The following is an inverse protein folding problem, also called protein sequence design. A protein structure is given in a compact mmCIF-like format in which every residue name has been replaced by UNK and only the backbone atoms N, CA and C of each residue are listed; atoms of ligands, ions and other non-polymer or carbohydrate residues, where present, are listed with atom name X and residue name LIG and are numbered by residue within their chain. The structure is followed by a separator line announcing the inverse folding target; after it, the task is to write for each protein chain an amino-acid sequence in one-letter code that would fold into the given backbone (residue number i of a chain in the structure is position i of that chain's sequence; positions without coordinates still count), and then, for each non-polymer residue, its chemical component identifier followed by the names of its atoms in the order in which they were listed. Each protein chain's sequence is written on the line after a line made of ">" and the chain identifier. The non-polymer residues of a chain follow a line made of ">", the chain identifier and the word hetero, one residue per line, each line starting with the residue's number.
data_IF_708403911940
#
_entry.id   IF_708403911940
#
_cell.length_a   1.000
_cell.length_b   1.000
_cell.length_c   1.000
_cell.angle_alpha   90.00
_cell.angle_beta   90.00
_cell.angle_gamma   90.00
#
_symmetry.space_group_name_H-M   'P 1'
#
loop_
_entity.id
_entity.type
_entity.pdbx_description
1 polymer ?
#
# COMPACT_ATOMS: atom_id res chain seq x y z
N UNK A 1 -5.16 -14.29 21.86
CA UNK A 1 -4.53 -12.90 22.19
C UNK A 1 -4.57 -12.09 20.86
N UNK A 2 -5.88 -10.75 20.48
CA UNK A 2 -5.58 -10.20 19.36
C UNK A 2 -4.22 -9.22 19.35
N UNK A 3 -3.84 -9.19 18.73
CA UNK A 3 -2.54 -8.42 17.95
C UNK A 3 -3.25 -6.86 17.84
N UNK A 4 -3.09 -5.56 19.26
CA UNK A 4 -3.36 -4.63 18.49
C UNK A 4 -2.32 -4.05 17.64
N UNK A 5 -2.25 -3.33 16.39
CA UNK A 5 -1.78 -3.01 16.17
C UNK A 5 -2.28 -1.43 16.11
N UNK A 6 -0.98 -1.00 16.25
CA UNK A 6 -0.67 0.44 16.57
C UNK A 6 -1.12 1.66 15.27
N UNK A 7 -1.87 2.42 15.48
CA UNK A 7 -2.65 3.05 14.64
C UNK A 7 -1.69 4.85 15.03
N UNK A 8 -1.79 5.50 13.98
CA UNK A 8 -1.36 6.81 13.86
C UNK A 8 -2.82 7.99 14.35
N UNK A 9 -2.62 8.19 14.78
CA UNK A 9 -3.72 9.63 15.76
C UNK A 9 -3.03 11.15 15.30
N UNK A 10 -3.64 11.56 14.11
CA UNK A 10 -2.85 13.00 13.89
C UNK A 10 -4.49 14.13 13.92
N UNK A 11 -4.23 15.05 13.60
CA UNK A 11 -5.22 16.55 14.11
C UNK A 11 -5.91 16.86 12.89
N UNK A 12 -5.71 16.70 11.50
CA UNK A 12 -6.41 16.70 10.23
C UNK A 12 -5.19 16.07 8.61
N UNK A 13 -5.97 16.08 7.77
CA UNK A 13 -5.41 15.45 6.84
C UNK A 13 -4.11 16.73 6.27
N UNK A 14 -3.62 17.68 6.52
CA UNK A 14 -2.09 17.96 6.31
C UNK A 14 -1.30 17.70 6.94
N UNK A 15 -1.40 17.28 8.51
CA UNK A 15 -0.51 16.15 9.56
C UNK A 15 -0.34 15.38 8.84
N UNK A 16 -1.32 14.40 8.31
CA UNK A 16 -0.90 13.04 7.49
C UNK A 16 -0.30 13.04 6.47
N UNK A 17 -0.68 14.12 5.75
CA UNK A 17 -0.18 14.69 4.29
C UNK A 17 1.93 14.70 4.66
N UNK A 18 2.08 15.53 5.23
CA UNK A 18 3.39 15.96 6.03
C UNK A 18 4.21 14.57 6.65
N UNK A 19 3.14 13.90 7.34
CA UNK A 19 4.03 12.99 7.69
C UNK A 19 4.08 11.66 6.72
N UNK A 20 3.43 11.70 5.86
CA UNK A 20 3.80 10.85 4.25
C UNK A 20 4.74 11.09 3.58
N UNK A 21 4.67 12.82 3.45
CA UNK A 21 6.24 13.08 2.78
C UNK A 21 7.53 12.79 3.52
N UNK A 22 7.18 13.33 4.57
CA UNK A 22 8.79 12.82 5.62
C UNK A 22 8.97 11.53 5.38
N UNK A 23 7.79 10.53 6.09
CA UNK A 23 8.37 9.37 5.79
C UNK A 23 8.80 8.34 4.56
N UNK A 24 7.82 8.64 3.05
CA UNK A 24 8.01 8.25 1.96
C UNK A 24 8.32 8.82 1.17
N UNK A 25 8.64 9.95 0.70
CA UNK A 25 9.03 11.08 -0.13
C UNK A 25 10.22 11.51 0.08
N UNK A 26 11.06 11.55 1.17
CA UNK A 26 12.22 11.87 1.51
C UNK A 26 13.05 10.49 0.92
N UNK A 27 14.00 11.53 0.52
CA UNK A 27 15.03 10.62 -0.61
C UNK A 27 16.14 10.15 0.25
N UNK A 28 16.87 10.97 1.59
CA UNK A 28 17.64 10.69 2.34
C UNK A 28 17.20 9.31 3.26
N UNK A 29 15.69 8.96 3.66
CA UNK A 29 15.14 7.78 4.38
C UNK A 29 14.52 6.98 3.15
N UNK A 30 15.16 6.05 2.41
CA UNK A 30 14.90 5.20 1.90
C UNK A 30 13.79 3.75 1.95
N UNK A 31 12.33 3.63 1.74
CA UNK A 31 11.94 2.53 2.34
C UNK A 31 12.39 1.20 1.30
N UNK A 32 12.62 -0.28 2.00
CA UNK A 32 12.99 -1.06 0.99
C UNK A 32 12.23 -2.55 1.51
N UNK A 33 12.11 -3.16 0.59
CA UNK A 33 11.10 -4.33 1.01
C UNK A 33 12.12 -5.11 1.61
N UNK A 34 11.28 -6.02 2.42
CA UNK A 34 12.23 -7.11 2.83
C UNK A 34 13.24 -8.01 2.21
N UNK A 35 13.49 -8.24 0.61
CA UNK A 35 13.66 -8.91 -0.10
C UNK A 35 14.65 -7.92 -1.02
N UNK A 36 15.01 -6.75 -0.58
CA UNK A 36 15.87 -5.49 -1.14
C UNK A 36 15.32 -4.43 -2.35
N UNK A 37 14.62 -4.51 -2.42
CA UNK A 37 13.54 -3.32 -3.79
C UNK A 37 13.39 -2.14 -2.77
N UNK A 38 14.50 -1.30 -3.27
CA UNK A 38 13.84 0.11 -3.30
C UNK A 38 12.54 0.69 -3.76
N UNK A 39 11.50 1.08 -2.83
CA UNK A 39 10.57 1.26 -3.22
C UNK A 39 10.17 3.06 -2.94
N UNK A 40 9.67 3.66 -4.57
CA UNK A 40 10.01 4.84 -4.30
C UNK A 40 8.40 5.31 -4.49
N UNK A 41 8.38 6.49 -3.37
CA UNK A 41 6.75 7.17 -3.53
C UNK A 41 6.97 8.89 -4.26
N UNK A 42 5.81 8.76 -4.84
CA UNK A 42 5.22 10.19 -5.27
C UNK A 42 4.65 10.66 -4.13
N UNK A 43 4.45 12.25 -4.03
CA UNK A 43 3.29 12.95 -3.23
C UNK A 43 1.71 12.68 -3.56
N UNK A 44 1.92 12.00 -4.99
CA UNK A 44 0.42 12.09 -5.93
C UNK A 44 -0.02 10.60 -5.13
N UNK A 45 0.49 9.43 -4.89
CA UNK A 45 0.56 8.50 -3.86
C UNK A 45 -0.52 9.00 -2.59
N UNK A 46 -0.39 9.81 -2.00
CA UNK A 46 -1.10 10.11 -0.66
C UNK A 46 -2.92 10.41 -0.68
N UNK A 47 -2.83 10.80 -2.03
CA UNK A 47 -4.39 11.37 -2.74
C UNK A 47 -5.04 9.94 -3.07
N UNK A 48 -4.12 8.97 -3.66
CA UNK A 48 -4.64 7.43 -4.08
C UNK A 48 -4.62 6.77 -3.13
N UNK A 49 -4.06 7.22 -1.87
CA UNK A 49 -4.48 6.14 -1.04
C UNK A 49 -4.96 6.33 0.48
N UNK A 50 -5.09 7.53 1.01
CA UNK A 50 -6.07 8.06 1.92
C UNK A 50 -7.42 8.43 1.33
N UNK A 51 -7.26 9.06 0.20
CA UNK A 51 -8.98 9.43 -0.33
C UNK A 51 -9.95 8.45 -1.01
N UNK A 52 -11.12 8.47 -0.22
CA UNK A 52 -12.14 7.41 -0.91
C UNK A 52 -12.94 8.58 -1.73
N UNK A 53 -14.36 7.81 -2.35
CA UNK A 53 -15.25 8.51 -3.05
C UNK A 53 -16.48 8.85 -2.20
N UNK A 54 -16.91 10.06 -2.06
CA UNK A 54 -18.14 10.50 -1.75
C UNK A 54 -19.32 9.46 -2.44
N UNK A 55 -19.25 8.95 -3.18
CA UNK A 55 -19.82 8.60 -4.57
C UNK A 55 -19.62 6.96 -5.35
N UNK A 56 -20.04 6.23 -4.39
CA UNK A 56 -19.88 4.77 -4.70
C UNK A 56 -20.16 4.36 -6.48
N UNK A 57 -21.02 5.24 -7.07
CA UNK A 57 -21.65 5.07 -8.19
C UNK A 57 -21.05 6.07 -9.68
N UNK A 58 -20.24 6.99 -9.10
CA UNK A 58 -19.74 7.74 -9.58
C UNK A 58 -17.88 8.10 -8.55
N UNK A 59 -16.86 7.35 -8.83
CA UNK A 59 -15.96 7.14 -8.10
C UNK A 59 -14.86 8.61 -8.71
N UNK A 60 -15.33 9.34 -7.94
CA UNK A 60 -14.66 10.62 -7.55
C UNK A 60 -13.45 10.73 -6.38
N UNK A 61 -12.45 10.37 -6.11
CA UNK A 61 -11.42 10.53 -4.72
C UNK A 61 -11.41 11.83 -3.99
N UNK A 62 -12.32 12.49 -3.40
CA UNK A 62 -12.76 13.60 -2.92
C UNK A 62 -12.95 13.65 -1.67
N UNK A 63 -13.23 12.12 -0.81
CA UNK A 63 -13.33 12.10 0.64
C UNK A 63 -11.94 12.33 1.41
N UNK A 64 -11.32 12.80 2.19
CA UNK A 64 -10.02 12.50 2.97
C UNK A 64 -10.96 11.33 3.94
N UNK A 65 -9.90 10.10 3.85
CA UNK A 65 -10.42 9.05 4.86
C UNK A 65 -9.11 8.71 6.56
N UNK A 66 -9.68 8.91 7.55
CA UNK A 66 -9.07 9.28 8.44
C UNK A 66 -8.92 7.64 8.62
N UNK A 67 -9.46 6.88 8.30
CA UNK A 67 -9.46 5.03 8.87
C UNK A 67 -8.26 4.79 8.10
N UNK A 68 -8.62 5.05 6.97
CA UNK A 68 -7.06 5.01 5.96
C UNK A 68 -5.53 5.45 6.02
N UNK A 69 -5.99 6.89 6.39
CA UNK A 69 -4.75 7.35 7.20
C UNK A 69 -4.07 7.28 8.28
N UNK A 70 -5.34 6.70 9.63
CA UNK A 70 -4.44 5.99 10.41
C UNK A 70 -3.32 5.14 10.63
N UNK A 71 -3.45 4.46 9.44
CA UNK A 71 -2.84 3.21 8.57
C UNK A 71 -1.08 3.77 8.20
N UNK A 72 -1.25 4.61 7.79
CA UNK A 72 0.19 5.23 7.27
C UNK A 72 1.40 4.62 7.17
N UNK A 73 1.92 4.48 8.30
CA UNK A 73 2.60 3.89 9.20
C UNK A 73 2.82 1.98 8.90
N UNK A 74 1.63 1.73 8.58
CA UNK A 74 1.77 0.13 8.00
C UNK A 74 2.24 0.53 6.68
N UNK A 75 2.51 0.97 5.85
CA UNK A 75 2.88 0.77 4.79
C UNK A 75 4.48 0.36 4.53
N UNK A 76 5.36 1.28 5.67
CA UNK A 76 6.71 0.68 5.55
C UNK A 76 6.64 -0.66 6.47
N UNK A 77 6.05 -0.80 7.53
CA UNK A 77 5.30 -1.95 8.25
C UNK A 77 5.83 -3.03 7.41
N UNK A 78 4.50 -3.10 6.62
CA UNK A 78 4.09 -4.19 5.32
C UNK A 78 5.36 -4.52 4.60
N UNK A 79 6.08 -3.98 3.62
CA UNK A 79 7.15 -4.19 3.07
C UNK A 79 8.63 -4.20 3.66
N UNK A 80 8.50 -4.01 4.74
CA UNK A 80 9.74 -4.50 5.22
C UNK A 80 9.64 -5.67 6.21
N UNK A 81 8.54 -6.10 6.46
CA UNK A 81 8.02 -7.25 7.41
C UNK A 81 8.08 -9.05 6.60
N UNK A 82 9.43 -10.02 7.03
CA UNK A 82 9.74 -10.86 6.18
C UNK A 82 8.49 -12.17 6.04
N UNK A 83 7.43 -11.33 7.06
CA UNK A 83 6.37 -12.63 6.78
C UNK A 83 5.44 -12.35 6.03
N UNK A 84 5.47 -10.90 5.25
CA UNK A 84 3.70 -10.50 4.40
C UNK A 84 3.66 -11.61 3.22
N UNK A 85 2.73 -12.10 3.14
CA UNK A 85 2.05 -12.93 2.01
C UNK A 85 2.41 -12.19 0.89
N UNK A 86 2.71 -12.87 -0.01
CA UNK A 86 3.54 -11.93 -1.27
C UNK A 86 2.32 -12.52 -2.80
N UNK A 87 2.23 -11.67 -3.21
CA UNK A 87 1.08 -12.32 -4.66
C UNK A 87 1.32 -11.35 -5.87
N UNK A 88 0.78 -12.08 -6.77
CA UNK A 88 0.73 -11.12 -8.19
C UNK A 88 -0.25 -10.35 -7.70
N UNK A 89 -0.20 -8.89 -8.76
CA UNK A 89 -1.76 -8.09 -8.89
C UNK A 89 -1.99 -8.04 -9.81
N UNK A 90 -3.23 -7.91 -9.77
CA UNK A 90 -4.07 -7.60 -10.89
C UNK A 90 -4.52 -6.44 -11.56
N UNK A 91 -4.42 -6.75 -12.64
CA UNK A 91 -4.77 -5.44 -13.51
C UNK A 91 -6.04 -5.06 -13.69
N UNK A 92 -6.97 -4.85 -13.57
CA UNK A 92 -8.76 -3.66 -13.42
C UNK A 92 -8.44 -4.05 -15.03
N UNK A 93 -7.93 -3.14 -15.75
CA UNK A 93 -8.09 -3.06 -17.11
C UNK A 93 -8.03 -3.95 -18.13
N UNK A 94 -6.81 -5.02 -18.02
CA UNK A 94 -7.02 -5.76 -18.90
C UNK A 94 -7.18 -7.54 -18.57
N UNK A 95 -7.75 -6.96 -16.82
CA UNK A 95 -8.91 -8.10 -16.90
C UNK A 95 -7.71 -9.74 -16.72
N UNK A 96 -5.97 -8.90 -16.38
CA UNK A 96 -5.24 -10.25 -15.99
C UNK A 96 -4.64 -9.88 -14.95
N UNK A 97 -3.79 -11.08 -14.20
CA UNK A 97 -2.50 -10.70 -13.42
C UNK A 97 -1.14 -9.90 -14.31
N UNK A 98 -0.74 -8.87 -13.54
CA UNK A 98 0.61 -8.24 -13.47
C UNK A 98 1.21 -8.83 -13.04
N UNK A 99 2.55 -9.46 -13.68
CA UNK A 99 3.70 -9.96 -13.43
C UNK A 99 4.61 -8.60 -12.96
N UNK A 100 4.30 -7.36 -13.21
CA UNK A 100 5.03 -6.14 -12.72
C UNK A 100 4.39 -5.96 -11.87
N UNK A 101 3.39 -6.06 -10.79
CA UNK A 101 2.93 -5.45 -10.13
C UNK A 101 2.92 -6.87 -8.41
N UNK A 102 3.62 -6.79 -7.46
CA UNK A 102 3.50 -7.39 -6.22
C UNK A 102 2.82 -6.93 -5.12
N UNK A 103 1.50 -7.50 -4.81
CA UNK A 103 0.78 -7.61 -3.79
C UNK A 103 1.41 -7.83 -2.21
N UNK A 104 1.56 -7.14 -1.04
CA UNK A 104 2.39 -7.57 0.12
C UNK A 104 1.11 -7.58 0.85
N UNK A 105 0.95 -8.53 1.56
CA UNK A 105 -0.19 -8.91 2.56
C UNK A 105 0.56 -8.72 4.06
N UNK A 106 0.01 -8.22 5.55
CA UNK A 106 0.20 -8.36 6.26
C UNK A 106 -0.82 -8.29 7.44
N UNK A 107 -0.87 -8.27 8.41
CA UNK A 107 -1.61 -7.72 9.66
C UNK A 107 -2.96 -6.99 9.48
N UNK A 108 -3.83 -8.13 9.69
CA UNK A 108 -5.39 -7.81 9.51
C UNK A 108 -6.09 -7.24 7.86
N UNK A 109 -5.23 -8.43 7.24
CA UNK A 109 -5.55 -7.85 5.68
C UNK A 109 -5.16 -6.47 5.17
N UNK A 110 -4.35 -6.09 5.65
CA UNK A 110 -3.81 -4.98 5.08
C UNK A 110 -2.73 -4.91 3.83
N UNK A 111 -2.61 -4.43 2.99
CA UNK A 111 -2.39 -4.70 1.78
C UNK A 111 -1.29 -3.58 1.23
N UNK A 112 -0.33 -3.86 0.45
CA UNK A 112 0.32 -3.07 -0.07
C UNK A 112 0.92 -3.04 -1.05
N UNK A 113 0.62 -2.41 -2.80
CA UNK A 113 0.51 -2.32 -3.87
C UNK A 113 1.80 -1.83 -4.53
N UNK A 114 2.94 -2.63 -5.06
CA UNK A 114 4.14 -2.28 -5.64
C UNK A 114 4.10 -2.40 -7.13
N UNK A 115 4.77 -1.55 -8.36
CA UNK A 115 5.26 -1.68 -9.98
C UNK A 115 6.36 -1.99 -9.24
N UNK A 116 6.96 -3.70 -9.74
CA UNK A 116 8.58 -3.52 -10.25
C UNK A 116 8.83 -2.87 -11.46
N UNK A 117 9.77 -2.08 -11.09
CA UNK A 117 10.84 -1.02 -12.51
C UNK A 117 11.61 -2.11 -12.82
N UNK A 118 12.35 -3.05 -11.54
CA UNK A 118 13.83 -3.13 -12.35
C UNK A 118 14.32 -4.28 -10.91
N UNK A 119 15.24 -5.03 -11.13
CA UNK A 119 15.31 -5.98 -9.93
C UNK A 119 15.53 -5.72 -8.69
N UNK A 120 16.25 -4.12 -8.28
CA UNK A 120 16.48 -3.37 -7.37
C UNK A 120 15.66 -2.64 -7.04
N UNK A 121 14.35 -1.76 -8.04
CA UNK A 121 13.92 -0.75 -7.91
C UNK A 121 12.20 -1.14 -7.75
N UNK A 122 11.34 -0.77 -7.22
CA UNK A 122 9.92 -0.48 -6.96
C UNK A 122 9.21 0.81 -7.02
N UNK A 123 7.72 1.03 -7.28
CA UNK A 123 6.83 2.42 -7.13
C UNK A 123 5.85 2.03 -6.18
N UNK A 124 5.64 2.75 -5.79
CA UNK A 124 4.67 2.61 -4.37
C UNK A 124 3.26 2.30 -5.53
N UNK A 125 2.13 1.85 -5.34
CA UNK A 125 0.56 2.04 -6.16
C UNK A 125 -0.53 2.64 -5.35
N UNK A 126 -0.52 1.76 -4.50
CA UNK A 126 -1.87 1.95 -3.17
C UNK A 126 -1.08 1.38 -2.07
N UNK A 127 -2.13 1.78 -0.51
CA UNK A 127 -2.18 0.55 0.54
C UNK A 127 -3.68 0.74 0.82
N UNK A 128 -3.88 -0.70 1.60
CA UNK A 128 -5.62 -0.37 2.03
C UNK A 128 -5.56 -1.62 2.70
N UNK A 129 -6.85 -1.44 3.60
CA UNK A 129 -7.39 -2.62 4.62
C UNK A 129 -8.31 -3.10 3.23
N UNK A 130 -7.99 -4.84 3.28
CA UNK A 130 -8.75 -5.60 2.07
C UNK A 130 -9.67 -6.48 2.31
N UNK A 131 -11.22 -5.74 3.31
CA UNK A 131 -12.05 -6.25 3.56
C UNK A 131 -12.79 -6.88 3.27
N UNK A 132 -13.19 -6.85 1.83
CA UNK A 132 -14.21 -7.32 0.62
C UNK A 132 -13.98 -8.25 -0.36
N UNK A 133 -12.26 -8.00 -0.27
CA UNK A 133 -11.09 -8.53 -1.50
C UNK A 133 -10.56 -8.97 -0.66
N UNK A 134 -9.64 -9.46 0.14
CA UNK A 134 -8.72 -10.44 0.88
C UNK A 134 -8.92 -11.79 0.51
N UNK A 135 -9.99 -12.17 0.11
CA UNK A 135 -10.32 -13.72 -0.38
C UNK A 135 -9.77 -14.03 -1.97
N UNK A 136 -9.95 -12.85 -2.78
CA UNK A 136 -9.53 -13.04 -3.67
C UNK A 136 -8.10 -12.58 -4.46
N UNK A 137 -7.49 -12.31 -3.51
CA UNK A 137 -5.76 -11.29 -3.42
C UNK A 137 -5.29 -12.62 -3.15
N UNK A 138 -6.03 -13.51 -1.86
CA UNK A 138 -5.19 -14.86 -0.98
C UNK A 138 -5.39 -16.52 -2.76
N UNK A 139 -6.00 -15.48 -3.39
CA UNK A 139 -6.33 -16.73 -4.63
C UNK A 139 -5.55 -16.23 -5.52
N UNK A 140 -5.01 -15.01 -5.47
CA UNK A 140 -3.94 -14.48 -6.81
C UNK A 140 -2.53 -16.04 -6.42
N UNK A 141 -1.87 -15.94 -7.94
CA UNK A 141 -0.36 -16.27 -8.34
C UNK A 141 0.64 -15.98 -7.26
N UNK A 142 1.24 -16.81 -6.02
CA UNK A 142 2.17 -16.45 -5.40
C UNK A 142 3.40 -15.84 -6.25
N UNK A 143 3.54 -14.54 -5.52
CA UNK A 143 5.20 -13.89 -6.10
C UNK A 143 6.39 -14.76 -5.86
N UNK A 144 6.84 -15.16 -6.99
CA UNK A 144 8.14 -16.01 -6.93
C UNK A 144 9.81 -15.03 -6.56
N UNK A 145 9.43 -13.97 -6.95
CA UNK A 145 10.77 -13.34 -7.04
C UNK A 145 10.67 -12.09 -8.38
N UNK A 146 11.63 -11.37 -8.45
CA UNK A 146 12.36 -11.06 -9.75
C UNK A 146 12.97 -11.79 -10.49
#
# INVERSE_FOLDING_TARGET
>A
MVMAYIITTLPDEQAYRQLFLNTYCNIASPVFTNDGLRVSFSPNNFNHSFFESSNRRNPTKDVFSIVRAERILWIKETLEDPTSDLRIGWDNKTKSYDNSRRVAIVKNDYVVIISIINPTKAIFISAYVADNSIGKILMSPVWTGI
#
